data_IF_302556083794
#
_entry.id   IF_302556083794
#
_cell.length_a   1.000
_cell.length_b   1.000
_cell.length_c   1.000
_cell.angle_alpha   90.00
_cell.angle_beta   90.00
_cell.angle_gamma   90.00
#
_symmetry.space_group_name_H-M   'P 1'
#
loop_
_entity.id
_entity.type
_entity.pdbx_description
1 polymer ?
#
# COMPACT_ATOMS: atom_id res chain seq x y z
N UNK A 1 -22.03 -14.26 14.68
CA UNK A 1 -21.37 -13.36 13.66
C UNK A 1 -21.26 -12.88 12.55
N UNK A 2 -21.76 -11.48 12.49
CA UNK A 2 -22.15 -10.87 10.77
C UNK A 2 -21.24 -11.15 10.00
N UNK A 3 -21.08 -11.94 9.17
CA UNK A 3 -20.25 -11.96 7.76
C UNK A 3 -20.80 -10.62 7.42
N UNK A 4 -19.16 -9.73 7.03
CA UNK A 4 -18.75 -8.67 6.56
C UNK A 4 -19.49 -9.61 4.91
N UNK A 5 -20.33 -8.38 4.38
CA UNK A 5 -20.79 -8.61 2.68
C UNK A 5 -19.34 -8.96 2.07
N UNK A 6 -18.56 -9.50 0.51
CA UNK A 6 -18.06 -8.97 0.52
C UNK A 6 -17.89 -7.49 -0.61
N UNK A 7 -16.57 -6.97 -0.95
CA UNK A 7 -16.34 -5.57 -1.59
C UNK A 7 -17.14 -6.10 -2.60
N UNK A 8 -16.78 -6.84 -3.40
CA UNK A 8 -17.18 -7.35 -4.81
C UNK A 8 -18.32 -8.71 -5.01
N UNK A 9 -19.05 -8.86 -5.81
CA UNK A 9 -20.08 -9.76 -6.08
C UNK A 9 -19.24 -11.55 -6.46
N UNK A 10 -19.65 -12.26 -5.62
CA UNK A 10 -19.10 -13.12 -5.79
C UNK A 10 -19.12 -13.93 -7.19
N UNK A 11 -20.57 -14.00 -7.83
CA UNK A 11 -20.63 -14.04 -8.76
C UNK A 11 -20.44 -13.37 -10.12
N UNK A 12 -19.62 -12.53 -9.62
CA UNK A 12 -19.05 -11.29 -11.42
C UNK A 12 -17.94 -11.60 -11.73
N UNK A 13 -18.19 -11.39 -13.15
CA UNK A 13 -16.84 -12.06 -13.82
C UNK A 13 -15.42 -11.68 -13.51
N UNK A 14 -14.69 -12.15 -13.28
CA UNK A 14 -13.27 -11.94 -12.94
C UNK A 14 -12.57 -10.87 -13.96
N UNK A 15 -12.24 -9.50 -13.68
CA UNK A 15 -11.69 -8.54 -14.56
C UNK A 15 -10.41 -9.36 -15.48
N UNK A 16 -10.54 -8.85 -16.50
CA UNK A 16 -9.51 -9.00 -17.53
C UNK A 16 -7.97 -8.80 -17.19
N UNK A 17 -6.84 -9.24 -17.53
CA UNK A 17 -5.87 -9.02 -17.18
C UNK A 17 -5.47 -8.38 -18.06
N UNK A 18 -4.23 -7.79 -17.80
CA UNK A 18 -3.41 -6.92 -18.63
C UNK A 18 -1.92 -7.93 -19.23
N UNK A 19 -1.43 -7.77 -20.34
CA UNK A 19 -0.62 -8.54 -20.92
C UNK A 19 0.68 -8.59 -19.81
N UNK A 20 1.51 -7.81 -18.70
CA UNK A 20 1.78 -7.39 -18.07
C UNK A 20 1.73 -8.19 -17.04
N UNK A 21 0.19 -8.46 -16.30
CA UNK A 21 -0.16 -9.28 -15.02
C UNK A 21 -0.08 -10.87 -15.46
N UNK A 22 -0.34 -11.34 -17.05
CA UNK A 22 -0.53 -12.36 -17.52
C UNK A 22 1.02 -13.07 -17.31
N UNK A 23 2.09 -12.04 -17.86
CA UNK A 23 3.38 -12.27 -18.09
C UNK A 23 4.07 -12.22 -16.71
N UNK A 24 3.41 -11.74 -15.96
CA UNK A 24 3.95 -11.85 -14.46
C UNK A 24 3.04 -13.21 -13.37
N UNK A 25 1.83 -13.56 -13.45
CA UNK A 25 1.58 -14.50 -12.70
C UNK A 25 2.30 -15.75 -14.04
N UNK A 26 2.56 -16.00 -15.44
CA UNK A 26 2.81 -17.08 -15.57
C UNK A 26 4.86 -17.29 -15.29
N UNK A 27 5.60 -16.10 -14.90
CA UNK A 27 6.85 -16.17 -14.77
C UNK A 27 7.05 -15.99 -12.99
N UNK A 28 5.75 -15.91 -12.15
CA UNK A 28 5.88 -15.71 -10.70
C UNK A 28 7.04 -16.54 -10.49
N UNK A 29 6.57 -17.81 -10.60
CA UNK A 29 7.15 -19.59 -9.83
C UNK A 29 8.30 -19.45 -10.34
N UNK A 30 8.69 -19.64 -12.08
CA UNK A 30 10.05 -19.13 -12.47
C UNK A 30 11.10 -18.48 -11.82
N UNK A 31 10.91 -16.71 -11.73
CA UNK A 31 11.23 -16.06 -11.21
C UNK A 31 11.74 -16.26 -9.64
N UNK A 32 10.87 -16.98 -8.91
CA UNK A 32 10.51 -17.19 -7.26
C UNK A 32 11.93 -18.29 -7.16
N UNK A 33 11.44 -19.14 -8.04
CA UNK A 33 12.70 -20.80 -7.79
C UNK A 33 14.21 -20.20 -8.21
N UNK A 34 14.26 -19.25 -9.31
CA UNK A 34 15.91 -18.48 -9.87
C UNK A 34 16.20 -17.62 -8.62
N UNK A 35 15.49 -17.04 -7.57
CA UNK A 35 15.74 -16.10 -6.62
C UNK A 35 15.33 -16.83 -5.74
N UNK A 36 15.60 -17.54 -4.79
CA UNK A 36 14.77 -17.79 -3.48
C UNK A 36 15.99 -17.27 -2.20
N UNK A 37 15.59 -15.89 -2.25
CA UNK A 37 15.65 -15.21 -0.87
C UNK A 37 15.75 -13.58 -1.18
N UNK A 38 14.98 -13.61 -2.58
CA UNK A 38 14.11 -12.51 -2.52
C UNK A 38 13.03 -11.65 -1.99
N UNK A 39 12.89 -10.76 -1.45
CA UNK A 39 11.65 -10.36 -1.19
C UNK A 39 10.55 -10.53 -1.68
N UNK A 40 8.95 -10.35 -2.05
CA UNK A 40 8.49 -10.04 -2.62
C UNK A 40 8.17 -8.63 -3.60
N UNK A 41 8.88 -7.96 -2.45
CA UNK A 41 8.83 -6.38 -3.06
C UNK A 41 10.10 -6.46 -4.20
N UNK A 42 11.15 -7.20 -3.96
CA UNK A 42 12.14 -7.07 -4.55
C UNK A 42 11.63 -8.30 -5.87
N UNK A 43 11.47 -9.02 -5.65
CA UNK A 43 10.74 -9.80 -7.58
C UNK A 43 9.67 -9.64 -8.10
N UNK A 44 9.27 -8.52 -7.58
CA UNK A 44 8.14 -7.73 -8.54
C UNK A 44 8.94 -6.64 -9.17
N UNK A 45 9.56 -6.15 -8.86
CA UNK A 45 10.50 -5.22 -9.25
C UNK A 45 11.48 -5.92 -10.00
N UNK A 46 12.01 -7.31 -10.30
CA UNK A 46 12.47 -8.12 -11.19
C UNK A 46 11.90 -8.27 -12.24
N UNK A 47 10.35 -8.97 -12.06
CA UNK A 47 9.62 -9.42 -12.85
C UNK A 47 9.21 -8.24 -14.10
N UNK A 48 8.91 -6.84 -13.24
CA UNK A 48 8.64 -5.33 -13.91
C UNK A 48 9.95 -5.08 -15.10
N UNK A 49 11.20 -5.61 -14.68
CA UNK A 49 12.53 -5.22 -15.37
C UNK A 49 12.24 -5.84 -16.31
N UNK A 50 12.15 -7.00 -16.29
CA UNK A 50 12.07 -8.62 -17.32
C UNK A 50 11.14 -8.51 -18.25
N UNK A 51 9.73 -7.60 -18.03
CA UNK A 51 8.74 -7.78 -18.84
C UNK A 51 9.36 -6.57 -19.68
N UNK A 52 9.88 -5.45 -19.61
CA UNK A 52 10.08 -4.26 -19.58
C UNK A 52 11.56 -4.45 -21.29
N UNK A 53 12.27 -5.12 -20.33
CA UNK A 53 13.40 -5.80 -21.75
C UNK A 53 12.91 -6.89 -22.54
N UNK A 54 11.51 -7.40 -22.44
CA UNK A 54 11.52 -8.76 -23.50
C UNK A 54 11.27 -7.46 -25.12
N UNK A 55 11.23 -8.22 -26.03
CA UNK A 55 11.03 -8.31 -27.19
C UNK A 55 9.79 -7.57 -27.54
N UNK A 56 9.78 -6.71 -28.40
CA UNK A 56 8.48 -6.32 -28.96
C UNK A 56 7.15 -7.43 -29.80
N UNK A 57 8.11 -8.79 -29.79
CA UNK A 57 7.48 -9.48 -30.37
C UNK A 57 6.89 -11.20 -29.53
N UNK A 58 7.88 -10.89 -28.48
CA UNK A 58 7.44 -11.53 -26.99
C UNK A 58 6.31 -10.75 -26.12
N UNK A 59 6.95 -9.04 -25.86
CA UNK A 59 5.25 -8.61 -26.00
C UNK A 59 4.03 -8.84 -26.76
N UNK A 60 4.03 -8.66 -28.04
CA UNK A 60 2.89 -8.87 -29.19
C UNK A 60 2.33 -10.28 -28.65
N UNK A 61 2.97 -11.74 -28.88
CA UNK A 61 2.24 -12.47 -27.44
C UNK A 61 1.40 -12.12 -26.28
N UNK A 62 1.92 -11.91 -25.79
CA UNK A 62 1.26 -11.21 -24.29
C UNK A 62 -0.09 -10.41 -24.35
N UNK A 63 -0.02 -9.11 -25.03
CA UNK A 63 -0.97 -8.31 -25.36
C UNK A 63 -2.23 -9.38 -26.72
N UNK A 64 -1.95 -10.47 -27.49
CA UNK A 64 -2.65 -11.19 -27.49
C UNK A 64 -3.32 -11.90 -26.90
N UNK A 65 -2.56 -12.62 -26.05
CA UNK A 65 -3.75 -13.29 -24.75
C UNK A 65 -3.97 -12.27 -23.93
N UNK A 66 -3.99 -10.40 -23.48
CA UNK A 66 -4.41 -9.37 -22.78
C UNK A 66 -5.92 -9.25 -23.52
N UNK A 67 -5.95 -9.21 -25.01
CA UNK A 67 -6.88 -8.75 -26.09
C UNK A 67 -7.67 -10.22 -25.73
N UNK A 68 -7.54 -11.17 -26.02
CA UNK A 68 -8.12 -12.74 -25.75
C UNK A 68 -9.04 -12.46 -24.01
N UNK A 69 -8.34 -12.33 -22.83
CA UNK A 69 -8.88 -12.15 -22.26
C UNK A 69 -9.92 -10.86 -21.65
N UNK A 70 -9.45 -10.10 -22.78
CA UNK A 70 -10.62 -8.79 -22.50
C UNK A 70 -11.98 -9.11 -22.98
N UNK A 71 -11.56 -10.58 -24.51
CA UNK A 71 -13.08 -10.60 -24.65
C UNK A 71 -13.40 -11.59 -24.27
N UNK A 72 -13.06 -12.17 -23.84
CA UNK A 72 -14.16 -13.32 -22.58
C UNK A 72 -14.48 -12.29 -21.31
N UNK A 73 -13.96 -11.87 -20.77
CA UNK A 73 -14.27 -10.89 -19.77
C UNK A 73 -15.62 -9.99 -20.16
N UNK A 74 -15.16 -9.05 -21.21
CA UNK A 74 -16.83 -8.80 -21.80
C UNK A 74 -17.78 -9.21 -22.19
N UNK A 75 -17.76 -10.92 -22.63
CA UNK A 75 -18.64 -12.22 -23.11
C UNK A 75 -19.73 -12.16 -21.93
N UNK A 76 -18.45 -12.55 -20.73
CA UNK A 76 -19.38 -13.02 -19.56
C UNK A 76 -19.88 -11.70 -18.47
N UNK A 77 -19.56 -10.56 -19.02
CA UNK A 77 -19.95 -9.72 -18.57
C UNK A 77 -21.03 -9.47 -19.36
N UNK A 78 -21.28 -9.53 -20.85
CA UNK A 78 -22.91 -9.35 -21.30
C UNK A 78 -23.94 -9.96 -20.97
N UNK A 79 -23.62 -11.04 -20.33
CA UNK A 79 -24.41 -12.37 -19.77
C UNK A 79 -24.54 -12.26 -17.89
N UNK A 80 -24.04 -10.99 -17.81
CA UNK A 80 -24.37 -10.59 -15.97
C UNK A 80 -25.07 -9.89 -15.59
N UNK A 81 -25.54 -10.94 -14.91
CA UNK A 81 -26.75 -10.20 -13.87
C UNK A 81 -26.10 -10.02 -12.64
N UNK A 82 -26.28 -8.80 -12.09
CA UNK A 82 -26.07 -8.22 -10.71
C UNK A 82 -26.89 -8.65 -9.64
N UNK A 83 -26.72 -9.00 -8.59
CA UNK A 83 -27.64 -9.43 -7.09
C UNK A 83 -27.85 -8.03 -7.23
N UNK A 84 -29.05 -7.49 -6.26
CA UNK A 84 -29.51 -6.31 -5.97
C UNK A 84 -28.73 -5.18 -4.62
N UNK A 85 -27.99 -6.02 -4.50
CA UNK A 85 -26.95 -5.48 -3.59
C UNK A 85 -25.39 -4.92 -4.47
N UNK A 86 -25.42 -4.85 -5.44
CA UNK A 86 -24.06 -4.87 -6.44
C UNK A 86 -24.26 -3.62 -7.88
N UNK A 87 -23.51 -3.53 -8.42
CA UNK A 87 -23.44 -2.52 -9.40
C UNK A 87 -23.22 -3.20 -10.66
N UNK A 88 -23.33 -3.07 -11.74
CA UNK A 88 -23.26 -3.09 -13.35
C UNK A 88 -21.92 -3.86 -13.27
N UNK A 89 -20.56 -3.82 -12.24
CA UNK A 89 -19.49 -3.80 -12.34
C UNK A 89 -19.22 -5.01 -11.43
N UNK A 90 -19.97 -5.41 -10.72
CA UNK A 90 -20.31 -6.31 -9.53
C UNK A 90 -19.72 -5.93 -8.39
N UNK A 91 -19.31 -4.41 -8.24
CA UNK A 91 -18.50 -4.33 -7.50
C UNK A 91 -19.99 -3.44 -6.03
N UNK A 92 -19.67 -3.57 -4.91
CA UNK A 92 -20.79 -3.42 -3.71
C UNK A 92 -21.88 -2.20 -3.58
N UNK A 93 -22.89 -1.85 -3.69
CA UNK A 93 -23.96 -0.60 -3.96
C UNK A 93 -23.72 -0.29 -2.68
N UNK A 94 -24.05 0.99 -1.73
CA UNK A 94 -23.66 1.74 -0.93
C UNK A 94 -22.63 0.96 0.21
N UNK A 95 -21.18 0.15 -0.06
CA UNK A 95 -20.16 -0.42 0.41
C UNK A 95 -19.45 1.23 0.25
N UNK A 96 -18.96 1.67 1.25
CA UNK A 96 -17.56 3.05 1.23
C UNK A 96 -16.45 1.92 0.51
N UNK A 97 -16.65 2.03 -0.98
CA UNK A 97 -15.35 1.90 -1.75
C UNK A 97 -14.87 2.91 -0.68
N UNK A 98 -14.11 2.86 0.12
CA UNK A 98 -13.14 3.71 0.54
C UNK A 98 -12.25 3.82 -0.86
N UNK A 99 -11.73 4.72 -1.65
CA UNK A 99 -10.06 4.20 -2.23
C UNK A 99 -9.32 4.00 -0.86
N UNK A 100 -8.75 3.00 -1.52
CA UNK A 100 -7.29 2.66 -0.55
C UNK A 100 -6.89 4.09 -0.42
N UNK A 101 -6.84 5.15 0.30
CA UNK A 101 -5.50 6.01 0.37
C UNK A 101 -4.90 5.00 1.80
N UNK A 102 -3.73 4.20 1.13
CA UNK A 102 -2.75 4.53 1.59
C UNK A 102 -2.41 5.24 3.04
N UNK A 103 -1.94 4.92 4.08
CA UNK A 103 -2.21 6.10 5.11
C UNK A 103 -1.54 6.99 4.61
N UNK A 104 -2.24 8.15 4.87
CA UNK A 104 -1.89 9.58 4.08
C UNK A 104 -0.81 9.79 4.98
N UNK A 105 0.29 10.03 4.33
CA UNK A 105 2.00 10.24 5.41
C UNK A 105 0.91 11.42 5.44
N UNK A 106 1.15 11.75 7.09
CA UNK A 106 0.54 12.85 7.92
C UNK A 106 1.68 13.59 7.28
N UNK A 107 1.30 14.91 6.70
CA UNK A 107 1.97 15.98 6.70
C UNK A 107 3.21 16.62 7.32
N UNK A 108 4.48 16.68 6.88
CA UNK A 108 5.47 16.87 7.65
C UNK A 108 5.18 17.95 8.81
N UNK A 109 5.11 17.29 10.04
CA UNK A 109 4.90 18.50 11.20
C UNK A 109 6.55 19.87 10.83
N UNK A 110 6.40 20.76 11.40
CA UNK A 110 7.11 21.68 12.07
C UNK A 110 7.69 21.25 13.05
N UNK A 111 9.27 21.19 13.23
CA UNK A 111 10.32 20.55 14.10
C UNK A 111 9.89 21.70 15.43
N UNK A 112 9.93 22.77 15.24
CA UNK A 112 9.22 23.98 16.27
C UNK A 112 8.18 24.07 16.89
N UNK A 113 7.11 22.97 16.04
CA UNK A 113 5.95 23.14 16.79
C UNK A 113 5.47 22.25 18.25
N UNK A 114 4.63 23.05 19.50
CA UNK A 114 4.62 22.01 20.21
C UNK A 114 4.05 20.48 19.75
N UNK A 115 4.81 19.89 20.81
CA UNK A 115 3.96 18.45 20.72
C UNK A 115 3.04 18.36 21.39
N UNK A 116 1.55 17.85 20.90
CA UNK A 116 0.20 17.61 21.38
C UNK A 116 0.82 17.00 23.23
N UNK A 117 -0.16 17.71 23.76
CA UNK A 117 -0.34 16.60 24.70
C UNK A 117 -0.82 15.24 24.60
N UNK A 118 -0.42 14.72 25.66
CA UNK A 118 -0.28 13.08 25.93
C UNK A 118 -1.51 12.98 26.71
N UNK A 119 -2.29 11.73 26.31
CA UNK A 119 -3.47 11.24 27.36
C UNK A 119 -2.94 10.69 28.15
N UNK A 120 -3.77 10.81 29.23
CA UNK A 120 -3.77 10.07 30.81
C UNK A 120 -2.98 8.39 30.62
N UNK A 121 -3.48 7.72 29.10
CA UNK A 121 -3.54 5.82 29.18
C UNK A 121 -1.77 6.33 28.12
N UNK A 122 -1.46 7.65 27.46
CA UNK A 122 -0.33 7.63 26.83
C UNK A 122 1.34 7.99 27.62
N UNK A 123 0.70 8.73 28.90
CA UNK A 123 1.72 9.43 29.58
C UNK A 123 1.86 7.49 30.68
N UNK A 124 0.68 7.19 31.21
CA UNK A 124 1.41 5.40 31.79
C UNK A 124 1.92 4.80 30.67
N UNK A 125 1.18 4.53 29.39
CA UNK A 125 2.48 3.56 28.96
C UNK A 125 3.67 3.76 28.18
N UNK A 126 3.88 5.46 28.39
CA UNK A 126 5.51 5.67 27.92
C UNK A 126 6.48 5.79 29.00
N UNK A 127 5.92 5.89 30.55
CA UNK A 127 7.02 5.27 31.50
C UNK A 127 6.82 4.24 31.54
N UNK A 128 5.74 3.21 31.78
CA UNK A 128 6.06 1.54 32.29
C UNK A 128 6.30 0.88 30.78
N UNK A 129 6.88 1.23 29.78
CA UNK A 129 6.77 0.51 28.61
C UNK A 129 8.50 0.00 28.62
N UNK A 130 9.49 0.45 29.65
CA UNK A 130 10.64 -0.11 29.66
C UNK A 130 10.68 -0.93 30.78
N UNK A 131 9.74 -0.72 31.97
CA UNK A 131 9.22 -1.70 32.81
C UNK A 131 8.92 -3.03 32.28
N UNK A 132 7.48 -2.58 31.52
CA UNK A 132 7.04 -4.17 30.83
C UNK A 132 8.28 -4.77 30.23
N UNK A 133 8.84 -4.35 29.14
CA UNK A 133 10.09 -4.34 28.60
C UNK A 133 10.91 -5.52 28.85
N UNK A 134 11.17 -4.66 30.13
CA UNK A 134 12.66 -5.61 30.86
C UNK A 134 11.74 -6.79 31.68
N UNK A 135 10.84 -6.85 32.20
CA UNK A 135 9.98 -8.14 32.95
C UNK A 135 9.33 -9.27 31.39
N UNK A 136 9.46 -8.78 30.25
CA UNK A 136 9.02 -9.54 29.01
C UNK A 136 9.81 -9.21 27.80
N UNK A 137 11.14 -9.78 28.22
CA UNK A 137 12.10 -9.25 27.12
C UNK A 137 11.85 -10.10 25.76
N UNK A 138 10.85 -11.54 25.83
CA UNK A 138 10.34 -11.76 24.55
C UNK A 138 9.35 -12.00 24.18
N UNK A 139 8.57 -10.83 24.66
CA UNK A 139 7.45 -10.47 23.89
C UNK A 139 6.91 -9.77 22.98
N UNK A 140 6.39 -10.13 21.79
CA UNK A 140 5.98 -8.94 20.84
C UNK A 140 5.77 -7.54 21.42
N UNK A 141 6.07 -6.28 20.52
CA UNK A 141 5.92 -5.34 20.70
C UNK A 141 3.94 -5.09 20.69
N UNK A 142 3.40 -5.57 19.79
CA UNK A 142 2.00 -6.09 19.70
C UNK A 142 1.31 -6.79 21.11
N UNK A 143 1.71 -7.30 21.55
CA UNK A 143 1.66 -8.14 22.91
C UNK A 143 1.51 -7.14 24.17
N UNK A 144 3.09 -7.33 23.97
CA UNK A 144 3.32 -5.37 24.79
C UNK A 144 2.02 -4.80 25.34
N UNK A 145 1.30 -4.12 23.89
CA UNK A 145 0.56 -3.01 24.07
C UNK A 145 -0.78 -3.62 24.76
N UNK A 146 -0.92 -4.75 24.68
CA UNK A 146 -2.10 -5.20 25.19
C UNK A 146 -1.43 -5.45 26.42
N UNK A 147 -1.07 -6.31 26.86
CA UNK A 147 -0.63 -6.50 28.35
C UNK A 147 -0.73 -4.52 29.18
N UNK A 148 -0.28 -3.86 28.62
CA UNK A 148 -0.06 -2.33 29.08
C UNK A 148 -1.65 -2.15 29.63
N UNK A 149 -2.24 -2.53 28.14
CA UNK A 149 -3.54 -1.87 28.62
C UNK A 149 -4.60 -2.54 29.61
N UNK A 150 -4.32 -3.80 29.37
CA UNK A 150 -4.98 -4.35 30.46
C UNK A 150 -4.40 -4.04 31.99
N UNK A 151 -3.07 -3.76 32.38
CA UNK A 151 -2.47 -3.10 33.45
C UNK A 151 -3.23 -1.61 33.74
N UNK A 152 -3.39 -0.75 32.93
CA UNK A 152 -3.78 0.44 32.99
C UNK A 152 -5.51 0.33 33.14
N UNK A 153 -6.06 -0.55 32.69
CA UNK A 153 -7.51 -0.89 33.01
C UNK A 153 -7.76 -1.33 34.54
N UNK A 154 -6.71 -2.30 34.63
CA UNK A 154 -6.88 -2.07 36.03
C UNK A 154 -6.16 -1.53 37.21
N UNK A 155 -5.82 -0.46 37.21
CA UNK A 155 -5.26 0.22 38.28
C UNK A 155 -6.62 1.00 39.07
N UNK A 156 -5.89 1.02 40.55
CA UNK A 156 -6.57 1.99 41.57
C UNK A 156 -7.41 3.24 40.66
N UNK A 157 -8.44 3.74 41.33
CA UNK A 157 -8.80 4.90 41.10
C UNK A 157 -7.84 6.36 41.46
N UNK A 158 -6.65 5.81 42.72
CA UNK A 158 -5.87 6.77 43.09
C UNK A 158 -5.14 6.92 42.22
N UNK A 159 -4.20 5.49 41.86
CA UNK A 159 -3.09 5.28 40.88
C UNK A 159 -3.37 5.69 39.20
N UNK A 160 -4.61 5.81 39.36
CA UNK A 160 -5.38 6.43 37.94
C UNK A 160 -5.38 7.94 38.07
N UNK A 161 -5.88 8.85 39.25
CA UNK A 161 -6.28 9.87 39.41
C UNK A 161 -4.49 10.83 39.35
N UNK A 162 -3.89 10.19 39.76
CA UNK A 162 -2.18 10.78 39.89
C UNK A 162 -1.63 10.73 38.53
N UNK A 163 -2.38 9.64 37.25
CA UNK A 163 -1.97 9.91 35.90
C UNK A 163 -2.50 10.70 35.10
N UNK A 164 -4.04 11.32 35.90
CA UNK A 164 -5.06 11.94 35.16
C UNK A 164 -4.62 13.39 35.52
N UNK A 165 -3.72 13.90 36.56
CA UNK A 165 -3.13 14.98 37.01
C UNK A 165 -2.38 15.51 35.88
N UNK A 166 -1.41 14.67 35.63
CA UNK A 166 0.07 14.31 35.08
C UNK A 166 -0.59 14.86 33.28
N UNK A 167 -1.62 14.41 33.23
CA UNK A 167 -2.65 14.37 31.59
C UNK A 167 -3.16 16.02 31.69
N UNK A 168 -3.44 16.48 32.88
CA UNK A 168 -4.04 17.44 32.89
C UNK A 168 -2.43 19.08 32.82
N UNK A 169 -1.78 18.50 33.73
CA UNK A 169 -0.69 19.67 33.65
C UNK A 169 0.19 19.37 32.53
N UNK A 170 -0.17 17.93 31.42
CA UNK A 170 0.25 18.17 30.39
C UNK A 170 -0.34 19.18 29.02
N UNK A 171 -1.46 18.98 29.17
CA UNK A 171 -2.56 19.85 28.80
C UNK A 171 -2.50 21.18 28.88
N UNK A 172 -2.04 21.66 29.96
CA UNK A 172 -1.96 23.32 30.16
C UNK A 172 -0.72 23.54 29.77
N UNK A 173 0.36 22.50 30.02
CA UNK A 173 1.89 22.81 29.13
C UNK A 173 1.53 23.22 27.66
N UNK A 174 0.88 22.07 27.23
CA UNK A 174 0.45 22.07 25.48
C UNK A 174 -0.38 23.37 25.12
N UNK A 175 -1.13 23.88 25.65
CA UNK A 175 -1.71 24.93 25.42
C UNK A 175 -0.83 26.32 26.13
N UNK A 176 -0.13 26.72 26.92
CA UNK A 176 0.79 27.34 26.64
C UNK A 176 1.79 27.92 26.05
N UNK A 177 2.70 26.55 25.40
CA UNK A 177 3.57 26.46 24.38
C UNK A 177 2.72 26.49 22.73
N UNK A 178 1.42 26.39 22.39
CA UNK A 178 0.62 26.39 21.44
C UNK A 178 0.01 27.69 21.19
N UNK A 179 0.08 28.88 22.51
CA UNK A 179 -0.13 29.87 22.33
C UNK A 179 1.08 31.07 21.64
N UNK A 180 1.98 30.12 22.89
CA UNK A 180 3.36 31.34 22.79
C UNK A 180 4.08 30.74 21.01
N UNK A 181 3.50 29.92 20.59
CA UNK A 181 4.16 29.25 19.21
C UNK A 181 3.82 29.95 18.05
N UNK A 182 5.05 30.71 17.31
CA UNK A 182 4.61 31.50 16.00
C UNK A 182 5.04 30.88 14.85
N UNK A 183 3.65 30.39 14.37
CA UNK A 183 3.98 29.19 12.89
C UNK A 183 5.15 30.51 11.95
N UNK A 184 5.98 29.07 11.19
CA UNK A 184 7.23 29.86 9.96
C UNK A 184 6.18 29.81 8.85
N UNK A 185 6.18 30.62 7.51
CA UNK A 185 5.57 30.77 6.15
C UNK A 185 5.47 29.25 5.69
N UNK A 186 4.23 29.07 5.43
CA UNK A 186 3.44 27.62 5.27
C UNK A 186 3.11 26.41 5.96
N UNK A 187 2.85 26.55 7.36
CA UNK A 187 2.60 26.08 8.54
C UNK A 187 0.97 26.49 8.92
N UNK A 188 0.74 26.14 9.67
CA UNK A 188 -0.51 26.41 10.47
C UNK A 188 -0.41 26.41 11.76
N UNK A 189 -1.54 27.28 12.84
CA UNK A 189 -1.31 27.35 14.15
C UNK A 189 -1.29 26.29 14.86
N UNK A 190 -1.17 24.99 14.25
CA UNK A 190 -0.69 23.35 14.75
C UNK A 190 0.70 22.82 14.66
N UNK A 191 1.42 23.81 13.83
CA UNK A 191 2.67 23.27 13.23
C UNK A 191 2.09 22.11 11.69
N UNK A 192 1.39 22.06 11.47
CA UNK A 192 0.93 21.66 10.33
C UNK A 192 0.99 22.39 9.28
N UNK A 193 2.12 21.41 8.09
CA UNK A 193 2.08 22.03 6.70
C UNK A 193 0.62 22.65 5.97
N UNK A 194 0.72 23.74 5.96
CA UNK A 194 0.06 24.24 4.86
C UNK A 194 0.50 23.74 3.24
N UNK A 195 -0.46 22.51 3.04
CA UNK A 195 -0.96 22.08 1.41
C UNK A 195 -1.52 23.53 1.33
N UNK A 196 -0.32 24.44 0.33
CA UNK A 196 -1.18 24.93 -0.96
C UNK A 196 -1.71 24.47 -1.83
N UNK A 197 -3.14 24.32 -2.23
CA UNK A 197 -3.48 23.22 -3.24
C UNK A 197 -2.67 24.36 -4.28
N UNK A 198 -1.38 23.80 -4.71
CA UNK A 198 -0.83 23.97 -6.29
C UNK A 198 -2.38 23.22 -6.96
N UNK A 199 -3.46 23.91 -7.98
CA UNK A 199 -3.64 23.61 -9.06
C UNK A 199 -3.11 22.72 -9.49
N UNK A 200 -3.96 20.82 -9.20
CA UNK A 200 -3.18 19.93 -9.68
C UNK A 200 -3.19 20.30 -10.97
N UNK A 201 -1.39 19.72 -11.97
CA UNK A 201 -1.48 20.14 -13.31
C UNK A 201 -2.65 20.19 -14.21
N UNK A 202 -3.62 20.61 -14.67
CA UNK A 202 -4.34 20.76 -15.56
C UNK A 202 -4.48 19.33 -16.01
N UNK A 203 -5.04 18.27 -15.83
CA UNK A 203 -5.08 16.97 -16.53
C UNK A 203 -4.22 17.49 -18.11
N UNK A 204 -3.22 16.98 -18.37
CA UNK A 204 -2.62 17.86 -19.67
C UNK A 204 -3.11 16.74 -20.61
N UNK A 205 -4.14 16.66 -21.32
CA UNK A 205 -4.75 16.05 -22.70
C UNK A 205 -3.82 15.32 -22.81
N UNK A 206 -3.74 14.48 -22.92
CA UNK A 206 -2.64 13.23 -23.77
C UNK A 206 -2.95 13.21 -25.34
N UNK A 207 -1.60 14.70 -25.64
CA UNK A 207 -1.75 14.63 -26.55
C UNK A 207 -1.45 14.00 -27.56
N UNK A 208 -1.85 13.27 -28.51
CA UNK A 208 -1.72 11.65 -29.43
C UNK A 208 -0.18 12.21 -29.82
N UNK A 209 0.30 10.64 -29.65
CA UNK A 209 2.16 10.55 -29.83
C UNK A 209 1.88 10.73 -31.53
N UNK A 210 2.89 11.30 -31.94
CA UNK A 210 3.03 11.73 -33.64
C UNK A 210 3.94 10.68 -33.74
N UNK A 211 3.32 9.47 -34.25
CA UNK A 211 3.91 8.56 -35.02
C UNK A 211 5.24 8.30 -35.78
N UNK A 212 5.71 9.80 -35.92
CA UNK A 212 7.20 9.69 -36.70
C UNK A 212 7.93 9.76 -35.84
N UNK A 213 7.62 10.15 -34.79
CA UNK A 213 9.10 10.04 -33.41
C UNK A 213 9.72 9.39 -32.96
N UNK A 214 10.66 8.52 -32.46
CA UNK A 214 11.26 7.73 -32.35
C UNK A 214 11.38 7.40 -30.75
N UNK A 215 11.40 6.27 -29.95
CA UNK A 215 10.34 5.89 -28.54
C UNK A 215 12.32 6.20 -28.30
N UNK A 216 12.07 7.45 -27.27
CA UNK A 216 13.07 7.81 -26.26
C UNK A 216 13.93 6.51 -25.59
N UNK A 217 15.31 6.38 -26.33
CA UNK A 217 15.19 5.09 -25.31
C UNK A 217 15.97 5.73 -24.05
N UNK A 218 15.93 4.70 -22.93
CA UNK A 218 16.40 5.17 -21.63
C UNK A 218 17.28 4.29 -21.54
N UNK A 219 18.61 4.65 -21.53
CA UNK A 219 20.02 4.08 -21.12
C UNK A 219 19.77 3.87 -19.44
N UNK A 220 19.65 2.50 -19.33
CA UNK A 220 19.82 2.09 -18.01
C UNK A 220 20.88 1.66 -17.74
N UNK A 221 21.81 1.85 -16.79
CA UNK A 221 23.19 1.22 -16.53
C UNK A 221 23.61 -0.52 -16.33
N UNK A 222 24.39 -1.32 -16.93
CA UNK A 222 24.45 -1.90 -17.04
C UNK A 222 24.78 -2.87 -15.37
N UNK A 223 23.10 -3.41 -15.13
CA UNK A 223 23.66 -4.95 -13.79
C UNK A 223 24.12 -6.00 -14.63
N UNK A 224 25.45 -6.23 -14.48
CA UNK A 224 26.33 -7.17 -14.56
C UNK A 224 25.66 -8.09 -14.54
N UNK A 225 24.93 -9.21 -15.19
CA UNK A 225 23.90 -10.34 -15.14
C UNK A 225 25.51 -11.22 -15.70
N UNK A 226 26.07 -12.01 -15.04
CA UNK A 226 26.92 -13.27 -15.62
C UNK A 226 26.27 -14.44 -16.78
N UNK A 227 26.45 -14.43 -17.16
CA UNK A 227 26.22 -15.06 -18.87
C UNK A 227 25.58 -16.65 -18.49
N UNK A 228 24.43 -16.49 -18.15
CA UNK A 228 24.65 -18.35 -18.94
C UNK A 228 23.05 -19.18 -19.65
N UNK A 229 23.50 -19.59 -20.92
CA UNK A 229 23.17 -19.79 -21.92
C UNK A 229 21.87 -20.55 -21.63
N UNK A 230 20.26 -20.10 -21.94
CA UNK A 230 19.46 -21.57 -21.62
C UNK A 230 19.35 -22.02 -22.80
N UNK A 231 19.85 -22.87 -23.33
CA UNK A 231 19.60 -23.43 -25.02
C UNK A 231 18.13 -24.20 -24.56
N UNK A 232 17.35 -23.77 -25.30
CA UNK A 232 15.76 -24.11 -25.25
C UNK A 232 15.83 -25.56 -26.28
N UNK A 233 16.18 -26.96 -25.62
CA UNK A 233 16.02 -27.98 -26.24
C UNK A 233 14.64 -28.59 -26.82
N UNK A 234 14.23 -28.67 -27.58
CA UNK A 234 12.77 -28.23 -28.41
C UNK A 234 12.82 -30.30 -28.16
N UNK A 235 11.69 -30.58 -27.44
CA UNK A 235 11.26 -32.28 -27.63
C UNK A 235 10.42 -32.24 -29.01
N UNK A 236 10.81 -32.79 -29.80
CA UNK A 236 10.02 -33.71 -31.18
C UNK A 236 9.62 -34.88 -30.09
N UNK A 237 8.45 -35.25 -30.09
CA UNK A 237 8.04 -36.58 -29.95
C UNK A 237 7.71 -37.50 -31.54
N UNK A 238 8.68 -38.57 -31.93
CA UNK A 238 8.25 -39.46 -32.94
C UNK A 238 7.69 -40.47 -31.95
N UNK A 239 6.84 -41.12 -32.57
CA UNK A 239 6.70 -42.69 -32.33
C UNK A 239 4.72 -42.82 -33.17
N UNK A 240 5.02 -43.01 -34.09
CA UNK A 240 4.45 -44.74 -34.63
C UNK A 240 3.18 -45.33 -34.38
#
# INVERSE_FOLDING_TARGET
>A
MVKRMPSRDPGAPKRNLSAYLLFQNAMRETFKAQNPGMTFGQLSKYTSSMYAALTPEDKGVWQGRASQDKSRYLMEMATYIPSPAYDAKGDRIGGNSIPYEGPQKSSARDPNAPKRNLSTYLLYQNSMRETFKAENPAISFGDLAKLTSKRYKGLSAEERAAWDERSRLDKQRYNIEIKNYCPPSGYDATGKRIEEKKAGPAKKQKVPRDPSQPKRVRLIPPYSCTNMNLHLTLCHSHDT
#
